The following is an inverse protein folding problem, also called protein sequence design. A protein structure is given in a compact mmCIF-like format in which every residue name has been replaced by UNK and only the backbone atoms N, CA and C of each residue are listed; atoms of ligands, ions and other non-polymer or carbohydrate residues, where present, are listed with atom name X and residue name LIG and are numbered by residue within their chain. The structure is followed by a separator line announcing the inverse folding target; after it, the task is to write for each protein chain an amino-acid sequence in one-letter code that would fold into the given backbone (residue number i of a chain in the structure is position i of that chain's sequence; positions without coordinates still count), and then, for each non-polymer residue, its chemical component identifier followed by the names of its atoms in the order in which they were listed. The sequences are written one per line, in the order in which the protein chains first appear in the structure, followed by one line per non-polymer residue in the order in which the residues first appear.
data_IF_395470047720
#
_entry.id   IF_395470047720
#
_cell.length_a   1.000
_cell.length_b   1.000
_cell.length_c   1.000
_cell.angle_alpha   90.00
_cell.angle_beta   90.00
_cell.angle_gamma   90.00
#
_symmetry.space_group_name_H-M   'P 1'
#
loop_
_entity.id
_entity.type
_entity.pdbx_description
1 polymer ?
#
# COMPACT_ATOMS: atom_id res chain seq x y z
N UNK A 1 -24.69 25.09 -1.80
CA UNK A 1 -24.89 24.19 -2.90
C UNK A 1 -23.21 23.21 -3.06
N UNK A 2 -21.72 23.86 -1.87
CA UNK A 2 -20.79 23.32 -2.46
C UNK A 2 -19.98 21.93 -1.48
N UNK A 3 -20.87 21.76 -0.24
CA UNK A 3 -20.77 20.81 0.07
C UNK A 3 -21.00 19.24 -0.82
N UNK A 4 -21.81 19.51 -1.35
CA UNK A 4 -22.14 17.88 -2.42
C UNK A 4 -20.92 17.76 -3.45
N UNK A 5 -20.17 18.97 -3.71
CA UNK A 5 -19.49 18.86 -4.69
C UNK A 5 -18.24 18.33 -4.43
N UNK A 6 -17.51 18.63 -3.21
CA UNK A 6 -16.50 18.85 -2.50
C UNK A 6 -16.24 16.94 -1.92
N UNK A 7 -17.32 16.34 -1.51
CA UNK A 7 -17.41 14.57 -1.24
C UNK A 7 -17.17 14.08 -2.82
N UNK A 8 -17.96 14.50 -3.47
CA UNK A 8 -17.54 13.82 -4.83
C UNK A 8 -16.02 13.78 -5.42
N UNK A 9 -15.29 15.02 -5.20
CA UNK A 9 -14.18 15.20 -5.52
C UNK A 9 -13.30 14.38 -4.87
N UNK A 10 -13.39 14.18 -2.95
CA UNK A 10 -13.01 13.35 -2.44
C UNK A 10 -12.87 11.81 -2.95
N UNK A 11 -14.31 11.68 -3.45
CA UNK A 11 -14.50 9.96 -3.42
C UNK A 11 -13.75 9.69 -4.59
N UNK A 12 -13.33 10.40 -5.56
CA UNK A 12 -12.82 10.40 -7.32
C UNK A 12 -11.64 10.17 -6.52
N UNK A 13 -10.98 10.76 -5.63
CA UNK A 13 -9.61 10.81 -5.41
C UNK A 13 -9.14 9.73 -4.95
N UNK A 14 -10.17 9.34 -3.37
CA UNK A 14 -9.67 8.06 -2.63
C UNK A 14 -10.04 7.08 -3.84
N UNK A 15 -11.23 6.69 -4.43
CA UNK A 15 -11.09 5.32 -5.55
C UNK A 15 -10.05 5.40 -6.78
N UNK A 16 -9.39 6.93 -7.14
CA UNK A 16 -8.15 6.63 -7.61
C UNK A 16 -6.97 6.64 -7.05
N UNK A 17 -6.72 6.63 -5.74
CA UNK A 17 -5.68 6.29 -4.71
C UNK A 17 -5.98 4.89 -4.44
N UNK A 18 -6.85 4.49 -4.36
CA UNK A 18 -7.42 2.85 -3.97
C UNK A 18 -7.13 2.38 -5.05
N UNK A 19 -7.08 2.41 -6.69
CA UNK A 19 -6.97 1.97 -7.95
C UNK A 19 -5.85 2.02 -8.08
N UNK A 20 -4.98 2.92 -7.87
CA UNK A 20 -3.22 3.02 -7.82
C UNK A 20 -2.69 2.28 -6.81
N UNK A 21 -3.63 1.92 -5.94
CA UNK A 21 -3.27 0.83 -4.61
C UNK A 21 -3.35 -0.75 -4.87
N UNK A 22 -3.92 -1.00 -5.96
CA UNK A 22 -4.52 -2.11 -6.71
C UNK A 22 -3.84 -2.45 -7.63
N UNK A 23 -3.18 -2.12 -8.04
CA UNK A 23 -2.04 -2.25 -9.99
C UNK A 23 -0.59 -3.00 -9.15
N UNK A 24 -0.39 -2.37 -8.05
CA UNK A 24 1.44 -3.24 -7.79
C UNK A 24 1.27 -4.28 -6.98
N UNK A 25 1.93 -5.03 -7.89
CA UNK A 25 2.04 -6.72 -7.12
C UNK A 25 3.06 -6.41 -6.31
N UNK A 26 2.92 -7.50 -5.12
CA UNK A 26 3.16 -7.91 -3.46
C UNK A 26 4.67 -8.14 -4.22
N UNK A 27 5.97 -8.25 -3.11
CA UNK A 27 7.16 -8.66 -3.48
C UNK A 27 6.63 -9.67 -2.20
N UNK A 28 8.24 -11.19 -2.13
CA UNK A 28 7.59 -11.71 -1.29
C UNK A 28 7.83 -11.64 -0.07
N UNK A 29 6.85 -12.53 0.71
CA UNK A 29 7.30 -11.98 2.35
C UNK A 29 7.97 -13.35 2.92
N UNK A 30 8.88 -13.74 2.65
CA UNK A 30 9.70 -14.75 2.86
C UNK A 30 10.93 -14.81 4.19
N UNK A 31 10.56 -13.52 4.58
CA UNK A 31 11.67 -13.12 5.78
C UNK A 31 12.98 -12.33 5.17
N UNK A 32 13.20 -12.21 3.77
CA UNK A 32 14.26 -11.61 3.34
C UNK A 32 13.07 -10.02 3.15
N UNK A 33 14.45 -9.34 3.10
CA UNK A 33 13.88 -8.04 3.10
C UNK A 33 13.80 -7.51 1.18
N UNK A 34 12.88 -7.59 0.42
CA UNK A 34 12.45 -7.06 -0.96
C UNK A 34 12.50 -6.03 -0.88
N UNK A 35 13.11 -5.13 -2.00
CA UNK A 35 12.79 -3.99 -2.42
C UNK A 35 11.93 -4.03 -3.97
N UNK A 36 10.47 -3.38 -4.28
CA UNK A 36 9.89 -3.15 -5.61
C UNK A 36 10.83 -2.05 -6.24
N UNK A 37 10.57 -2.49 -7.28
CA UNK A 37 11.38 -1.02 -8.27
C UNK A 37 10.62 -2.18 -9.94
N UNK A 38 9.87 -1.35 -10.13
CA UNK A 38 8.58 -1.58 -11.41
C UNK A 38 7.99 -2.87 -11.56
N UNK A 39 7.93 -4.13 -11.90
CA UNK A 39 6.87 -4.93 -11.60
C UNK A 39 8.37 -5.94 -11.11
N UNK A 40 9.07 -5.87 -10.42
CA UNK A 40 9.90 -7.07 -9.82
C UNK A 40 10.49 -6.66 -8.70
N UNK A 41 10.79 -7.52 -7.59
CA UNK A 41 11.15 -7.30 -6.43
C UNK A 41 13.41 -7.61 -6.50
N UNK A 42 13.61 -7.26 -5.53
CA UNK A 42 14.84 -7.25 -5.22
C UNK A 42 15.66 -7.43 -3.88
N UNK A 43 16.24 -8.26 -4.04
CA UNK A 43 17.19 -8.54 -2.34
C UNK A 43 18.19 -8.52 -2.27
N UNK A 44 19.01 -7.77 -1.69
CA UNK A 44 20.65 -7.41 -1.79
C UNK A 44 20.64 -8.03 -0.74
N UNK A 45 22.12 -9.32 -0.71
CA UNK A 45 22.53 -10.15 0.27
C UNK A 45 23.09 -9.41 0.77
N UNK A 46 23.13 -9.41 2.29
CA UNK A 46 23.76 -8.62 3.17
C UNK A 46 24.18 -9.87 4.39
N UNK A 47 25.33 -9.34 4.91
CA UNK A 47 25.07 -10.13 6.40
C UNK A 47 24.80 -9.88 7.56
N UNK A 48 24.87 -9.96 8.41
CA UNK A 48 23.99 -9.84 10.36
C UNK A 48 25.19 -8.28 10.08
N UNK A 49 24.53 -7.53 10.93
CA UNK A 49 24.92 -5.87 11.07
C UNK A 49 25.33 -4.85 9.78
N UNK A 50 24.89 -5.32 8.64
CA UNK A 50 24.92 -4.90 7.55
C UNK A 50 26.41 -4.91 7.13
N UNK A 51 27.16 -6.35 7.36
CA UNK A 51 28.29 -6.73 7.13
C UNK A 51 28.44 -6.83 5.91
N UNK A 52 29.69 -5.96 4.70
CA UNK A 52 29.35 -6.67 3.60
C UNK A 52 30.56 -8.09 3.40
N UNK A 53 29.62 -9.04 2.42
CA UNK A 53 29.77 -10.40 2.22
C UNK A 53 29.79 -10.30 0.47
N UNK A 54 30.93 -10.99 0.54
CA UNK A 54 31.15 -10.93 -1.43
C UNK A 54 31.32 -12.87 -1.29
N UNK A 55 30.99 -12.74 -2.83
CA UNK A 55 30.83 -14.31 -2.85
C UNK A 55 31.50 -14.86 -3.98
N UNK A 56 31.64 -15.82 -4.40
CA UNK A 56 32.09 -16.40 -6.00
C UNK A 56 30.92 -16.69 -6.56
N UNK A 57 30.66 -16.50 -8.04
CA UNK A 57 29.93 -16.82 -9.02
C UNK A 57 28.44 -18.05 -8.35
N UNK A 58 29.42 -19.03 -8.27
CA UNK A 58 28.54 -20.50 -7.85
C UNK A 58 27.84 -20.22 -6.34
N UNK A 59 28.29 -19.16 -6.38
CA UNK A 59 27.72 -19.04 -4.58
C UNK A 59 26.54 -18.29 -4.59
N UNK A 60 26.74 -17.44 -5.27
CA UNK A 60 25.66 -16.18 -5.90
C UNK A 60 24.44 -16.68 -6.43
N UNK A 61 24.57 -17.82 -7.48
CA UNK A 61 23.52 -19.02 -8.05
C UNK A 61 22.94 -19.26 -7.17
N UNK A 62 23.34 -20.08 -5.91
CA UNK A 62 22.94 -20.73 -4.96
C UNK A 62 22.55 -20.01 -3.83
N UNK A 63 22.89 -18.96 -3.66
CA UNK A 63 21.97 -17.68 -2.98
C UNK A 63 20.54 -17.59 -3.43
N UNK A 64 20.46 -17.29 -4.61
CA UNK A 64 19.27 -16.95 -5.32
C UNK A 64 18.25 -18.26 -5.65
N UNK A 65 18.58 -19.43 -5.23
CA UNK A 65 18.12 -20.43 -5.66
C UNK A 65 16.30 -20.32 -5.15
N UNK A 66 15.36 -20.62 -6.46
CA UNK A 66 14.50 -20.64 -6.17
C UNK A 66 13.65 -19.11 -6.53
N UNK A 67 15.05 -18.02 -7.10
CA UNK A 67 14.65 -17.08 -7.69
C UNK A 67 15.53 -16.63 -8.85
N UNK A 68 15.89 -15.20 -9.06
CA UNK A 68 16.60 -15.27 -10.02
C UNK A 68 18.18 -14.60 -9.95
N UNK A 69 19.25 -14.53 -10.37
CA UNK A 69 20.53 -13.63 -10.15
C UNK A 69 20.23 -12.42 -10.47
N UNK A 70 20.50 -11.64 -10.30
CA UNK A 70 20.20 -10.18 -11.07
C UNK A 70 20.49 -9.80 -12.84
N UNK A 71 19.58 -9.83 -13.05
CA UNK A 71 19.36 -9.01 -14.46
C UNK A 71 19.26 -7.80 -14.85
N UNK A 72 19.65 -6.97 -16.14
CA UNK A 72 19.47 -5.54 -15.94
C UNK A 72 18.98 -5.44 -17.68
N UNK A 73 17.44 -5.27 -17.97
CA UNK A 73 17.05 -4.86 -18.98
C UNK A 73 16.74 -3.75 -19.41
N UNK A 74 17.05 -2.50 -18.88
CA UNK A 74 16.99 -1.15 -18.42
C UNK A 74 17.88 -0.44 -17.88
N UNK A 75 18.40 0.99 -18.31
CA UNK A 75 19.16 1.85 -18.21
C UNK A 75 18.23 1.98 -16.70
N UNK A 76 17.32 2.75 -15.97
CA UNK A 76 16.60 2.81 -15.08
C UNK A 76 16.73 1.53 -14.01
N UNK A 77 17.01 0.24 -13.99
CA UNK A 77 16.58 -0.63 -13.48
C UNK A 77 18.32 -0.71 -13.11
N UNK A 78 19.47 -0.47 -14.28
CA UNK A 78 21.04 -0.42 -13.61
C UNK A 78 20.80 0.84 -12.84
N UNK A 79 20.29 1.76 -12.98
CA UNK A 79 20.45 2.78 -12.27
C UNK A 79 20.04 3.03 -10.96
N UNK A 80 18.51 2.14 -10.60
CA UNK A 80 18.21 1.70 -8.85
C UNK A 80 18.82 1.00 -8.82
N UNK A 81 19.01 -0.19 -8.89
CA UNK A 81 20.58 -1.36 -8.49
C UNK A 81 21.95 -0.77 -7.76
N UNK A 82 22.24 0.30 -8.71
CA UNK A 82 23.47 0.93 -8.12
C UNK A 82 23.48 2.00 -6.67
N UNK A 83 21.94 2.51 -6.84
CA UNK A 83 21.92 3.69 -5.67
C UNK A 83 21.17 2.82 -4.78
N UNK A 84 20.52 1.69 -5.04
CA UNK A 84 19.78 1.00 -4.13
C UNK A 84 21.25 0.47 -2.70
N UNK A 85 22.13 -0.50 -4.26
CA UNK A 85 23.47 -0.88 -3.74
C UNK A 85 24.12 -0.34 -2.44
N UNK A 86 24.43 1.16 -2.68
CA UNK A 86 25.46 2.03 -2.02
C UNK A 86 24.44 2.18 -0.82
N UNK A 87 23.12 2.44 -0.65
CA UNK A 87 22.34 2.33 1.07
C UNK A 87 22.49 1.02 1.36
N UNK A 88 22.93 -0.33 0.91
CA UNK A 88 22.45 -1.46 2.33
C UNK A 88 24.53 -1.62 2.43
N UNK A 89 25.29 -1.43 1.57
CA UNK A 89 26.66 -1.82 1.21
C UNK A 89 27.69 0.03 1.72
N UNK A 90 28.10 -0.43 2.85
CA UNK A 90 28.57 1.02 3.12
C UNK A 90 29.90 1.42 2.39
N UNK A 91 30.71 -0.12 1.72
CA UNK A 91 31.79 -0.30 0.75
C UNK A 91 31.21 0.05 -0.35
N UNK A 92 31.98 0.55 -1.48
CA UNK A 92 31.77 0.04 -2.69
C UNK A 92 31.73 -1.24 -3.02
N UNK A 93 31.14 -2.21 -3.26
CA UNK A 93 30.68 -3.72 -3.81
C UNK A 93 30.15 -3.71 -5.06
N UNK A 94 31.06 -4.30 -6.44
CA UNK A 94 30.73 -4.74 -7.10
C UNK A 94 29.68 -6.16 -7.52
N UNK A 95 28.83 -5.92 -8.23
CA UNK A 95 27.93 -7.13 -8.12
C UNK A 95 27.82 -7.98 -9.23
N UNK A 96 27.56 -9.51 -8.89
CA UNK A 96 27.55 -10.16 -9.96
C UNK A 96 26.26 -10.06 -10.73
N UNK A 97 26.73 -10.22 -11.61
CA UNK A 97 25.61 -10.27 -12.60
C UNK A 97 25.07 -11.27 -13.46
N UNK A 98 23.61 -11.77 -13.37
CA UNK A 98 23.04 -13.49 -13.75
C UNK A 98 23.83 -13.85 -15.53
N UNK A 99 24.39 -13.26 -15.90
CA UNK A 99 25.09 -13.29 -16.97
C UNK A 99 26.31 -14.11 -17.43
N UNK A 100 26.34 -14.62 -18.13
CA UNK A 100 27.56 -15.82 -18.66
C UNK A 100 28.08 -15.62 -20.15
N UNK A 101 29.18 -15.79 -20.60
CA UNK A 101 29.57 -15.95 -21.81
C UNK A 101 28.88 -17.52 -22.41
N UNK A 102 28.07 -17.83 -23.09
CA UNK A 102 27.60 -19.31 -23.69
C UNK A 102 28.55 -19.74 -24.81
N UNK A 103 29.27 -20.74 -24.99
CA UNK A 103 29.95 -20.89 -25.65
C UNK A 103 29.73 -21.83 -27.04
N UNK A 104 28.22 -22.22 -27.30
CA UNK A 104 27.77 -22.64 -27.86
C UNK A 104 27.21 -21.97 -28.88
N UNK A 105 26.49 -20.63 -28.64
CA UNK A 105 26.01 -19.62 -29.28
C UNK A 105 27.18 -18.37 -29.34
N UNK A 106 28.20 -18.62 -28.84
CA UNK A 106 29.46 -17.56 -28.94
C UNK A 106 28.78 -15.84 -28.45
N UNK A 107 27.45 -16.10 -27.31
CA UNK A 107 27.08 -14.64 -26.95
C UNK A 107 26.96 -14.72 -25.61
N UNK A 108 26.83 -13.71 -25.10
CA UNK A 108 26.49 -13.25 -23.51
C UNK A 108 24.99 -13.26 -23.15
N UNK A 109 24.53 -14.41 -22.20
CA UNK A 109 23.65 -14.43 -21.97
C UNK A 109 22.97 -14.94 -20.63
N UNK A 110 21.76 -14.31 -19.87
CA UNK A 110 21.07 -14.53 -18.86
C UNK A 110 20.93 -15.59 -18.69
N UNK A 111 21.14 -16.20 -17.63
CA UNK A 111 21.32 -17.25 -16.92
C UNK A 111 19.48 -17.91 -16.53
N UNK A 112 18.87 -16.81 -16.79
CA UNK A 112 17.41 -16.95 -16.81
C UNK A 112 16.53 -17.12 -18.12
N UNK A 113 17.63 -17.45 -19.28
CA UNK A 113 17.17 -17.72 -20.82
C UNK A 113 16.40 -16.49 -20.74
N UNK A 114 16.65 -15.57 -20.85
CA UNK A 114 15.57 -14.11 -21.42
C UNK A 114 16.76 -13.41 -22.16
N UNK A 115 15.93 -12.36 -23.71
CA UNK A 115 17.23 -11.74 -24.61
C UNK A 115 17.49 -10.54 -23.55
N UNK A 116 18.92 -10.96 -24.18
CA UNK A 116 20.11 -9.09 -23.33
C UNK A 116 19.04 -8.06 -24.63
N UNK A 117 18.07 -7.26 -24.04
CA UNK A 117 17.62 -5.70 -24.39
C UNK A 117 18.44 -4.90 -23.90
N UNK A 118 19.62 -4.60 -23.02
CA UNK A 118 19.89 -3.64 -22.25
C UNK A 118 21.69 -4.32 -22.23
N UNK A 119 22.88 -3.13 -22.45
CA UNK A 119 24.03 -3.38 -22.30
C UNK A 119 25.00 -2.14 -21.33
N UNK A 120 25.37 -2.36 -20.61
CA UNK A 120 26.09 -0.79 -20.02
C UNK A 120 27.79 -1.72 -19.95
N UNK A 121 28.39 -1.68 -20.91
CA UNK A 121 29.31 -2.42 -21.40
C UNK A 121 30.16 -0.99 -20.76
N UNK A 122 31.68 -1.22 -19.71
CA UNK A 122 32.48 -0.35 -19.58
C UNK A 122 33.68 -0.75 -20.88
N UNK A 123 34.26 0.66 -21.21
CA UNK A 123 34.91 0.80 -22.38
C UNK A 123 36.42 0.22 -22.15
N UNK A 124 35.99 -1.03 -22.61
CA UNK A 124 37.66 -1.53 -22.08
C UNK A 124 38.61 -1.94 -23.36
N UNK A 125 39.76 -1.45 -23.70
CA UNK A 125 40.95 -1.58 -24.44
C UNK A 125 41.26 -2.94 -24.83
N UNK A 126 40.86 -3.89 -24.00
CA UNK A 126 41.12 -5.47 -24.45
C UNK A 126 40.01 -6.39 -25.02
N UNK A 127 39.61 -5.62 -25.99
CA UNK A 127 38.61 -7.14 -26.43
C UNK A 127 39.72 -7.82 -27.19
N UNK A 128 40.14 -8.58 -26.67
CA UNK A 128 40.76 -9.57 -27.34
C UNK A 128 39.77 -10.43 -28.30
N UNK A 129 40.23 -10.95 -29.20
CA UNK A 129 39.26 -11.86 -29.85
C UNK A 129 38.30 -12.98 -29.23
N UNK A 130 39.70 -13.57 -28.24
CA UNK A 130 38.97 -15.06 -27.56
C UNK A 130 38.74 -14.53 -26.38
N UNK A 131 36.85 -14.80 -25.93
CA UNK A 131 36.44 -14.37 -24.69
C UNK A 131 36.48 -15.95 -24.13
N UNK A 132 37.28 -15.96 -22.66
CA UNK A 132 37.54 -17.48 -22.12
C UNK A 132 36.14 -17.79 -21.97
N UNK A 133 36.28 -19.12 -22.32
CA UNK A 133 34.76 -20.04 -21.95
C UNK A 133 34.28 -19.70 -20.76
N UNK A 134 34.76 -19.75 -19.17
CA UNK A 134 34.32 -19.09 -17.93
C UNK A 134 34.13 -17.87 -17.94
N UNK A 135 33.96 -17.04 -18.90
CA UNK A 135 33.62 -15.51 -18.94
C UNK A 135 32.02 -15.06 -17.94
N UNK A 136 31.90 -14.72 -16.47
CA UNK A 136 30.69 -13.83 -16.38
C UNK A 136 30.77 -12.41 -16.23
N UNK A 137 29.81 -12.03 -15.49
CA UNK A 137 29.98 -10.52 -15.74
C UNK A 137 29.95 -9.62 -14.30
N UNK A 138 30.60 -8.68 -14.25
CA UNK A 138 30.08 -8.24 -12.55
C UNK A 138 29.44 -6.61 -12.97
N UNK A 139 28.99 -5.76 -12.21
CA UNK A 139 28.42 -4.50 -12.18
C UNK A 139 29.16 -3.42 -11.48
N UNK A 140 29.72 -2.84 -11.97
CA UNK A 140 30.29 -1.79 -11.05
C UNK A 140 29.66 -0.85 -10.41
N UNK A 141 29.44 -0.75 -9.14
CA UNK A 141 28.89 0.28 -8.19
C UNK A 141 28.77 1.65 -8.34
N UNK A 142 30.74 1.92 -8.87
CA UNK A 142 30.86 3.33 -9.04
C UNK A 142 30.45 3.97 -10.05
N UNK A 143 30.70 3.26 -11.51
CA UNK A 143 30.41 3.93 -12.63
C UNK A 143 28.64 3.21 -13.19
N UNK A 144 28.72 2.45 -12.55
CA UNK A 144 27.23 1.20 -13.28
C UNK A 144 27.48 0.47 -14.19
N UNK A 145 29.10 0.86 -14.79
CA UNK A 145 29.41 -0.26 -15.96
C UNK A 145 29.74 -1.90 -15.92
N UNK A 146 29.53 -2.28 -16.99
CA UNK A 146 29.78 -4.01 -17.00
C UNK A 146 31.21 -4.21 -16.91
N UNK A 147 31.69 -4.96 -16.39
CA UNK A 147 33.02 -5.79 -16.86
C UNK A 147 32.71 -7.44 -16.89
N UNK A 148 33.81 -8.02 -17.91
CA UNK A 148 33.96 -9.01 -18.00
C UNK A 148 35.13 -9.89 -16.99
N UNK A 149 34.52 -10.78 -16.04
CA UNK A 149 35.23 -11.22 -14.97
C UNK A 149 34.79 -12.95 -15.34
N UNK A 150 36.62 -13.25 -14.63
CA UNK A 150 36.39 -14.91 -14.46
C UNK A 150 35.14 -15.17 -13.67
N UNK A 151 34.61 -16.53 -14.57
CA UNK A 151 33.31 -17.42 -13.24
C UNK A 151 34.43 -17.91 -12.18
N UNK A 152 35.28 -18.50 -12.63
CA UNK A 152 35.98 -19.32 -11.74
C UNK A 152 37.13 -19.31 -10.76
N UNK A 153 37.73 -17.79 -10.98
CA UNK A 153 38.97 -17.06 -10.31
C UNK A 153 38.04 -16.85 -8.99
N UNK A 154 38.41 -16.49 -7.97
CA UNK A 154 38.62 -16.37 -6.46
C UNK A 154 37.87 -14.85 -6.42
N UNK A 155 37.40 -14.24 -7.75
CA UNK A 155 37.10 -13.53 -7.89
C UNK A 155 35.55 -13.22 -6.66
N UNK A 156 35.32 -12.47 -6.18
CA UNK A 156 34.05 -11.93 -4.84
C UNK A 156 32.96 -11.11 -5.06
N UNK A 157 32.27 -10.88 -5.47
CA UNK A 157 30.98 -9.92 -5.68
C UNK A 157 29.84 -9.83 -4.94
N UNK A 158 29.07 -9.01 -4.68
CA UNK A 158 27.91 -8.64 -4.16
C UNK A 158 27.00 -9.18 -4.77
N UNK A 159 25.91 -9.92 -3.73
CA UNK A 159 24.81 -10.75 -4.95
C UNK A 159 23.55 -9.93 -4.49
N UNK A 160 22.69 -10.00 -5.65
CA UNK A 160 21.14 -9.43 -5.62
C UNK A 160 20.28 -10.43 -6.24
N UNK A 161 19.59 -10.98 -5.35
CA UNK A 161 18.45 -11.53 -5.92
C UNK A 161 17.28 -11.20 -6.54
N UNK A 162 16.59 -11.75 -7.79
CA UNK A 162 15.59 -10.73 -8.03
C UNK A 162 14.15 -11.81 -8.44
N UNK A 163 13.04 -11.34 -8.55
CA UNK A 163 11.52 -11.82 -9.18
C UNK A 163 11.19 -11.41 -9.75
N UNK A 164 9.61 -11.94 -10.77
CA UNK A 164 9.00 -10.53 -10.38
C UNK A 164 8.04 -10.54 -9.20
N UNK A 165 6.85 -9.44 -9.36
CA UNK A 165 6.12 -9.00 -8.44
C UNK A 165 5.11 -10.47 -8.77
N UNK A 166 4.65 -10.89 -7.45
CA UNK A 166 3.13 -11.54 -7.81
C UNK A 166 2.09 -10.35 -7.87
N UNK A 167 1.57 -11.04 -9.63
CA UNK A 167 0.64 -10.15 -9.98
C UNK A 167 -0.54 -11.29 -9.17
N UNK A 168 -1.60 -10.61 -8.08
CA UNK A 168 -2.33 -10.90 -7.32
C UNK A 168 -3.37 -11.82 -8.93
N UNK A 169 -2.69 -12.79 -8.68
CA UNK A 169 -3.82 -14.43 -9.10
C UNK A 169 -4.84 -13.78 -8.31
N UNK A 170 -6.02 -13.33 -9.07
CA UNK A 170 -7.32 -12.90 -8.45
C UNK A 170 -7.90 -13.78 -7.57
N UNK A 171 -7.40 -13.59 -6.40
CA UNK A 171 -7.98 -14.25 -5.09
C UNK A 171 -9.22 -13.85 -4.98
N UNK A 172 -9.97 -14.63 -5.45
CA UNK A 172 -11.55 -14.79 -5.95
C UNK A 172 -12.31 -13.41 -5.08
N UNK A 173 -12.58 -12.11 -6.00
CA UNK A 173 -12.21 -11.13 -4.86
C UNK A 173 -13.58 -10.96 -3.64
N UNK A 174 -13.10 -11.03 -2.44
CA UNK A 174 -14.43 -10.88 -1.64
C UNK A 174 -14.34 -9.74 -1.68
N UNK A 175 -15.18 -8.56 -2.73
CA UNK A 175 -14.82 -7.38 -2.70
C UNK A 175 -16.22 -6.59 -3.14
N UNK A 176 -16.45 -7.14 -4.08
CA UNK A 176 -18.54 -6.34 -4.36
C UNK A 176 -19.27 -6.54 -3.48
N UNK A 177 -19.40 -7.78 -3.05
CA UNK A 177 -20.63 -8.29 -2.52
C UNK A 177 -20.47 -7.42 -0.80
N UNK A 178 -19.45 -7.92 -0.21
CA UNK A 178 -19.18 -7.22 1.30
C UNK A 178 -19.37 -5.54 1.14
N UNK A 179 -18.89 -5.01 0.33
CA UNK A 179 -18.97 -3.93 -0.23
C UNK A 179 -20.74 -3.16 -0.40
N UNK A 180 -21.40 -3.92 -1.40
CA UNK A 180 -22.53 -3.63 -1.51
C UNK A 180 -23.65 -4.42 0.16
N UNK A 181 -23.26 -4.74 0.89
CA UNK A 181 -23.80 -5.43 1.88
C UNK A 181 -23.60 -4.24 3.23
N UNK A 182 -22.29 -3.76 3.03
CA UNK A 182 -22.48 -2.41 3.88
C UNK A 182 -22.87 -1.38 3.81
N UNK A 183 -22.65 -1.26 2.30
CA UNK A 183 -23.82 0.04 1.95
C UNK A 183 -25.35 -0.24 1.95
N UNK A 184 -25.68 -1.57 1.86
CA UNK A 184 -27.39 -1.82 1.94
C UNK A 184 -27.47 -1.58 3.35
N UNK A 185 -26.46 -2.06 4.23
CA UNK A 185 -26.83 -2.21 5.83
C UNK A 185 -26.82 -0.59 6.68
N UNK A 186 -26.31 0.57 5.67
CA UNK A 186 -26.33 1.79 6.37
C UNK A 186 -27.53 2.63 5.91
N UNK A 187 -28.03 1.96 4.18
CA UNK A 187 -29.31 2.64 3.48
C UNK A 187 -30.24 2.33 4.52
N UNK A 188 -30.05 1.12 5.21
CA UNK A 188 -31.08 0.08 6.15
C UNK A 188 -31.32 1.00 7.06
N UNK A 189 -30.43 1.49 7.59
CA UNK A 189 -30.06 1.87 9.39
C UNK A 189 -30.47 3.17 9.25
N UNK A 190 -30.11 4.49 7.76
CA UNK A 190 -30.47 5.92 7.51
C UNK A 190 -31.76 5.97 7.85
N UNK A 191 -32.66 4.82 6.88
CA UNK A 191 -34.13 4.98 6.48
C UNK A 191 -34.88 4.33 7.61
N UNK A 192 -34.49 3.54 8.55
CA UNK A 192 -35.27 2.89 9.86
C UNK A 192 -35.28 4.40 10.53
N UNK A 193 -34.00 4.99 10.98
CA UNK A 193 -33.56 6.06 12.17
C UNK A 193 -34.86 7.15 11.37
N UNK A 194 -34.92 7.50 10.21
CA UNK A 194 -35.64 8.57 9.25
C UNK A 194 -37.39 8.48 9.73
N UNK A 195 -37.60 7.13 9.78
CA UNK A 195 -39.04 6.36 9.38
C UNK A 195 -38.99 6.33 11.28
N UNK A 196 -38.49 6.37 11.98
CA UNK A 196 -38.51 6.41 13.63
C UNK A 196 -38.94 8.02 14.02
N UNK A 197 -37.53 8.72 13.40
CA UNK A 197 -38.00 10.20 13.53
C UNK A 197 -39.54 10.76 12.81
N UNK A 198 -39.71 10.07 12.33
CA UNK A 198 -41.00 11.14 11.34
C UNK A 198 -42.31 10.11 12.09
N UNK A 199 -42.22 8.81 12.95
CA UNK A 199 -43.25 8.30 13.56
C UNK A 199 -43.39 9.00 14.91
N UNK A 200 -41.94 9.49 15.52
CA UNK A 200 -41.97 10.04 16.49
C UNK A 200 -42.59 11.65 16.23
N UNK A 201 -42.11 12.27 15.13
CA UNK A 201 -43.06 13.60 15.09
C UNK A 201 -44.13 13.65 14.57
N UNK A 202 -44.64 12.58 13.88
CA UNK A 202 -46.32 12.24 14.26
C UNK A 202 -46.91 11.92 15.35
N UNK A 203 -46.09 11.14 16.24
CA UNK A 203 -46.71 11.04 17.81
C UNK A 203 -46.52 13.02 18.64
N UNK A 204 -45.41 13.41 18.45
CA UNK A 204 -45.65 14.70 19.11
C UNK A 204 -46.52 15.82 18.25
N UNK A 205 -46.49 15.61 17.30
CA UNK A 205 -47.59 16.77 16.39
C UNK A 205 -49.04 15.90 17.07
N UNK A 206 -49.52 14.82 17.64
CA UNK A 206 -50.48 14.45 18.16
C UNK A 206 -51.04 14.75 19.76
N UNK A 207 -49.84 15.00 20.15
CA UNK A 207 -49.96 15.83 21.76
C UNK A 207 -49.73 17.10 21.57
N UNK A 208 -49.45 18.02 20.86
CA UNK A 208 -50.12 19.33 21.09
C UNK A 208 -51.11 19.88 19.98
N UNK A 209 -52.22 19.33 19.81
CA UNK A 209 -53.49 19.74 19.12
C UNK A 209 -54.48 18.88 19.46
N UNK A 210 -55.25 20.05 20.28
CA UNK A 210 -56.60 19.56 20.85
C UNK A 210 -56.49 19.14 22.58
N UNK A 211 -56.22 19.79 23.62
CA UNK A 211 -57.18 20.43 24.54
C UNK A 211 -57.13 22.08 24.65
N UNK A 212 -58.52 22.65 23.80
CA UNK A 212 -58.36 24.01 24.00
C UNK A 212 -60.02 23.96 24.08
N UNK A 213 -60.51 24.39 25.45
CA UNK A 213 -61.76 25.10 26.01
C UNK A 213 -63.06 24.54 25.32
N UNK A 214 -63.66 23.42 26.29
CA UNK A 214 -65.27 23.09 26.82
C UNK A 214 -65.84 24.20 27.11
N UNK A 215 -66.35 24.96 26.28
CA UNK A 215 -67.84 26.33 26.75
C UNK A 215 -68.66 25.90 27.43
N UNK A 216 -69.18 26.21 28.93
CA UNK A 216 -69.88 25.77 29.39
C UNK A 216 -70.48 27.46 29.82
N UNK A 217 -71.75 27.14 29.88
CA UNK A 217 -72.56 28.54 29.51
C UNK A 217 -72.91 29.09 30.97
N UNK A 218 -73.30 29.82 31.87
CA UNK A 218 -73.81 30.41 32.84
C UNK A 218 -75.03 30.52 33.04
N UNK A 219 -76.08 29.79 34.17
CA UNK A 219 -77.21 30.14 34.37
C UNK A 219 -76.68 31.46 35.59
N UNK A 220 -77.69 32.47 35.23
CA UNK A 220 -78.14 33.23 36.49
C UNK A 220 -78.85 32.16 37.50
N UNK A 221 -78.74 32.74 39.03
CA UNK A 221 -79.67 33.12 39.65
C UNK A 221 -79.00 33.95 40.88
N UNK A 222 -79.62 35.15 40.75
CA UNK A 222 -80.31 36.21 42.18
C UNK A 222 -79.36 36.18 43.41
N UNK A 223 -78.64 37.22 43.88
CA UNK A 223 -78.38 38.18 45.33
C UNK A 223 -77.75 37.04 46.34
N UNK A 224 -76.56 37.51 47.05
CA UNK A 224 -76.82 38.58 48.11
C UNK A 224 -75.45 38.80 48.68
N UNK A 225 -75.32 40.30 48.88
CA UNK A 225 -74.65 40.64 49.93
C UNK A 225 -73.17 39.97 50.82
N UNK A 226 -72.34 41.02 50.50
CA UNK A 226 -71.35 41.35 51.85
C UNK A 226 -70.56 40.78 52.28
N UNK A 227 -69.61 42.37 53.07
CA UNK A 227 -68.61 41.96 53.97
C UNK A 227 -67.24 40.69 53.27
N UNK A 228 -65.67 41.13 52.87
CA UNK A 228 -65.38 41.98 54.26
C UNK A 228 -64.55 41.10 55.36
N UNK A 229 -63.51 40.46 55.32
CA UNK A 229 -62.24 40.88 56.34
C UNK A 229 -61.11 40.18 56.07
N UNK A 230 -60.31 40.78 56.85
CA UNK A 230 -58.84 41.28 57.04
C UNK A 230 -58.18 40.25 57.62
N UNK A 231 -56.82 39.69 57.86
CA UNK A 231 -56.07 39.47 58.78
C UNK A 231 -55.01 38.24 59.13
N UNK A 232 -53.80 38.30 58.67
CA UNK A 232 -52.89 37.74 59.47
C UNK A 232 -52.70 36.40 60.13
N UNK A 233 -51.57 35.43 59.51
CA UNK A 233 -51.56 34.57 60.52
C UNK A 233 -49.60 34.53 60.27
N UNK A 234 -48.52 35.45 60.69
CA UNK A 234 -47.03 34.65 60.89
C UNK A 234 -47.16 33.64 62.67
N UNK A 235 -47.11 32.80 62.65
CA UNK A 235 -46.79 32.16 64.40
C UNK A 235 -45.33 31.47 64.24
N UNK A 236 -44.39 32.00 64.61
CA UNK A 236 -42.63 31.37 65.34
C UNK A 236 -42.47 31.61 66.46
N UNK A 237 -42.37 30.15 67.06
CA UNK A 237 -42.10 29.68 68.22
C UNK A 237 -41.42 28.52 68.14
N UNK A 238 -39.97 28.18 68.36
CA UNK A 238 -39.66 26.79 68.79
C UNK A 238 -38.85 26.92 70.30
N UNK A 239 -38.86 25.87 71.21
CA UNK A 239 -38.09 25.19 71.05
C UNK A 239 -38.06 23.47 70.65
#
# INVERSE_FOLDING_TARGET
MESLKTNHRCCFFMLFLHLQLVLTGDCPADKRTWVPFNNRCYHFVHGDEDKIKSYTFERAKTLCKGFELLTIQSADENEFVINYGKQVWKDKVNMWLGMYYDTNSEDMRWVNEDPVKFTNWEDSSDQSDLMPLETCVALHSNTGKWENVSCVDDVENGVVCETNQKAEEAKQKPSALLSALVILSVVAIMGVSAVIWFLHQRHNLGSTLFTAFEYHPPFRVLETDQSCLVEAEETDSVP
#
